data_IF_240562869116
#
_entry.id   IF_240562869116
#
_cell.length_a   1.000
_cell.length_b   1.000
_cell.length_c   1.000
_cell.angle_alpha   90.00
_cell.angle_beta   90.00
_cell.angle_gamma   90.00
#
_symmetry.space_group_name_H-M   'P 1'
#
loop_
_entity.id
_entity.type
_entity.pdbx_description
1 polymer ?
#
# COMPACT_ATOMS: atom_id res chain seq x y z
N UNK A 1 -50.12 -41.44 32.55
CA UNK A 1 -49.00 -41.99 31.62
C UNK A 1 -48.16 -41.01 30.71
N UNK A 2 -46.83 -40.44 31.01
CA UNK A 2 -46.07 -40.29 30.59
C UNK A 2 -45.87 -38.47 29.85
N UNK A 3 -44.79 -37.57 29.72
CA UNK A 3 -45.07 -36.25 29.52
C UNK A 3 -45.38 -35.43 28.11
N UNK A 4 -44.92 -34.60 27.95
CA UNK A 4 -44.01 -34.08 26.97
C UNK A 4 -43.01 -34.15 26.34
N UNK A 5 -42.54 -34.72 25.15
CA UNK A 5 -41.30 -34.02 24.86
C UNK A 5 -40.72 -33.03 24.26
N UNK A 6 -39.71 -32.25 24.69
CA UNK A 6 -38.66 -31.06 24.03
C UNK A 6 -38.07 -32.05 23.48
N UNK A 7 -37.52 -31.58 22.30
CA UNK A 7 -36.14 -31.84 21.32
C UNK A 7 -35.31 -30.85 20.76
N UNK A 8 -34.49 -30.39 21.41
CA UNK A 8 -33.62 -29.44 21.34
C UNK A 8 -33.29 -29.24 20.24
N UNK A 9 -32.67 -27.82 19.69
CA UNK A 9 -32.09 -27.81 18.05
C UNK A 9 -30.35 -28.68 18.03
N UNK A 10 -30.48 -29.19 16.89
CA UNK A 10 -28.65 -29.27 16.47
C UNK A 10 -28.83 -28.15 15.09
N UNK A 11 -28.63 -27.19 15.60
CA UNK A 11 -28.12 -26.44 14.24
C UNK A 11 -26.81 -26.69 13.72
N UNK A 12 -26.56 -27.35 12.37
CA UNK A 12 -25.10 -27.84 12.21
C UNK A 12 -24.49 -26.74 11.96
N UNK A 13 -23.07 -26.62 12.04
CA UNK A 13 -21.90 -25.58 11.73
C UNK A 13 -21.25 -25.65 10.27
N UNK A 14 -22.01 -25.59 9.95
CA UNK A 14 -21.96 -24.94 8.05
C UNK A 14 -20.00 -24.15 7.79
N UNK A 15 -19.33 -24.00 8.45
CA UNK A 15 -18.46 -23.20 8.36
C UNK A 15 -17.55 -23.97 7.04
N UNK A 16 -17.74 -23.62 6.10
CA UNK A 16 -16.15 -24.51 5.03
C UNK A 16 -15.95 -23.35 4.75
N UNK A 17 -14.50 -23.06 5.66
CA UNK A 17 -13.27 -22.49 5.02
C UNK A 17 -13.03 -22.89 3.80
N UNK A 18 -13.21 -22.06 3.20
CA UNK A 18 -12.87 -21.93 1.89
C UNK A 18 -11.46 -20.99 1.67
N UNK A 19 -10.58 -22.47 1.32
CA UNK A 19 -8.96 -22.26 0.82
C UNK A 19 -8.61 -21.21 -0.13
N UNK A 20 -9.87 -20.79 -0.22
CA UNK A 20 -9.61 -19.74 -1.59
C UNK A 20 -8.38 -18.58 -1.42
N UNK A 21 -7.60 -18.31 -2.12
CA UNK A 21 -6.51 -17.18 -2.48
C UNK A 21 -7.24 -16.22 -2.60
N UNK A 22 -7.28 -15.03 -1.81
CA UNK A 22 -7.58 -13.97 -2.22
C UNK A 22 -7.60 -13.18 -3.39
N UNK A 23 -8.32 -12.94 -3.95
CA UNK A 23 -8.91 -12.31 -5.18
C UNK A 23 -8.15 -11.28 -5.57
N UNK A 24 -8.23 -9.88 -4.72
CA UNK A 24 -7.69 -8.65 -4.46
C UNK A 24 -7.33 -8.22 -3.59
N UNK A 25 -5.79 -7.59 -3.12
CA UNK A 25 -4.96 -6.76 -2.87
C UNK A 25 -4.56 -5.57 -2.83
N UNK A 26 -4.40 -4.71 -1.67
CA UNK A 26 -4.02 -4.00 -1.52
C UNK A 26 -2.29 -3.88 -1.94
N UNK A 27 -1.79 -2.65 -3.04
CA UNK A 27 -0.33 -3.22 -3.08
C UNK A 27 0.56 -1.81 -2.76
N UNK A 28 1.20 -1.54 -1.71
CA UNK A 28 2.52 -0.32 -1.86
C UNK A 28 3.82 -1.18 -2.04
N UNK A 29 4.23 -0.09 -2.11
CA UNK A 29 6.08 0.04 -2.14
C UNK A 29 6.59 0.64 -1.04
N UNK A 30 7.89 0.00 -0.54
CA UNK A 30 8.91 0.45 0.22
C UNK A 30 10.15 0.46 -0.24
N UNK A 31 11.47 1.24 -0.49
CA UNK A 31 12.32 1.70 -1.11
C UNK A 31 12.92 2.32 0.32
N UNK A 32 14.50 2.07 -0.03
CA UNK A 32 15.57 2.52 1.10
C UNK A 32 15.66 2.14 2.43
N UNK A 33 16.28 2.70 3.55
CA UNK A 33 16.52 2.80 4.62
C UNK A 33 15.93 3.41 5.44
N UNK A 34 14.99 4.62 5.08
CA UNK A 34 14.43 6.01 5.14
C UNK A 34 13.11 5.37 6.59
N UNK A 35 12.47 6.30 7.06
CA UNK A 35 11.30 6.02 7.88
C UNK A 35 9.86 6.19 7.29
N UNK A 36 9.91 5.60 5.96
CA UNK A 36 8.65 5.24 5.00
C UNK A 36 7.82 3.97 5.17
N UNK A 37 8.84 3.19 6.05
CA UNK A 37 8.30 2.15 6.83
C UNK A 37 6.69 2.06 8.10
N UNK A 38 6.89 3.76 8.56
CA UNK A 38 6.11 3.92 9.27
C UNK A 38 4.59 4.69 8.48
N UNK A 39 4.83 4.88 7.69
CA UNK A 39 3.54 5.22 6.24
C UNK A 39 3.03 4.04 5.93
N UNK A 40 4.02 2.93 5.82
CA UNK A 40 3.11 1.64 5.44
C UNK A 40 2.49 0.70 6.74
N UNK A 41 3.39 1.03 7.90
CA UNK A 41 2.63 0.47 9.22
C UNK A 41 0.84 1.65 9.46
N UNK A 42 1.22 2.38 9.31
CA UNK A 42 0.04 3.96 9.36
C UNK A 42 -1.26 3.05 8.21
N UNK A 43 -0.70 2.81 7.19
CA UNK A 43 -1.45 1.92 5.68
C UNK A 43 -1.88 1.11 6.54
N UNK A 44 -1.42 -0.48 6.66
CA UNK A 44 -2.26 -0.99 7.39
C UNK A 44 -3.08 -0.99 8.51
N UNK A 45 -2.38 -0.22 9.24
CA UNK A 45 -3.35 -0.03 10.63
C UNK A 45 -4.76 0.60 9.97
N UNK A 46 -4.70 1.52 9.21
CA UNK A 46 -5.71 2.16 8.47
C UNK A 46 -6.73 1.00 7.62
N UNK A 47 -5.91 0.34 7.40
CA UNK A 47 -7.17 -0.69 6.24
C UNK A 47 -7.55 -1.52 7.94
N UNK A 48 -7.05 -2.19 8.58
CA UNK A 48 -7.89 -2.71 9.66
C UNK A 48 -8.56 -2.24 10.42
N UNK A 49 -8.64 -0.73 10.42
CA UNK A 49 -9.74 0.26 10.92
C UNK A 49 -10.86 0.34 10.20
N UNK A 50 -11.02 0.22 9.27
CA UNK A 50 -11.95 -0.09 8.27
C UNK A 50 -12.79 -1.01 7.87
N UNK A 51 -11.96 -2.53 8.57
CA UNK A 51 -12.23 -3.89 8.65
C UNK A 51 -12.40 -4.04 6.71
N UNK A 52 -10.70 -3.72 6.50
CA UNK A 52 -10.95 -4.69 4.39
C UNK A 52 -10.27 -6.13 4.42
N UNK A 53 -10.95 -6.78 4.17
CA UNK A 53 -10.92 -8.08 3.67
C UNK A 53 -10.37 -8.17 2.80
N UNK A 54 -9.24 -7.40 2.20
CA UNK A 54 -8.16 -7.59 1.59
C UNK A 54 -6.74 -7.12 1.98
N UNK A 55 -5.52 -8.43 1.71
CA UNK A 55 -4.34 -8.43 2.52
C UNK A 55 -3.63 -7.28 2.15
N UNK A 56 -2.62 -6.33 2.74
CA UNK A 56 -1.60 -5.61 2.18
C UNK A 56 -0.67 -5.94 1.59
N UNK A 57 0.02 -6.41 0.33
CA UNK A 57 1.57 -6.95 -0.32
C UNK A 57 2.37 -5.15 -0.39
N UNK A 58 3.06 -5.52 0.13
CA UNK A 58 4.08 -4.42 0.41
C UNK A 58 5.79 -5.13 -0.97
N UNK A 59 5.41 -4.18 -1.80
CA UNK A 59 7.06 -4.55 -2.53
C UNK A 59 7.86 -3.80 -1.79
N UNK A 60 9.09 -4.54 -1.87
CA UNK A 60 10.27 -3.71 -1.16
C UNK A 60 11.41 -4.05 -2.10
N UNK A 61 12.54 -3.29 -2.51
CA UNK A 61 13.92 -3.50 -2.81
C UNK A 61 14.68 -3.77 -1.81
N UNK A 62 15.74 -4.73 -2.40
CA UNK A 62 16.95 -5.21 -1.85
C UNK A 62 17.43 -4.08 -0.73
N UNK A 63 17.45 -2.87 -1.13
CA UNK A 63 18.05 -1.84 -0.05
C UNK A 63 17.53 -1.62 1.48
N UNK A 64 16.06 -2.10 1.31
CA UNK A 64 15.30 -2.22 2.94
C UNK A 64 15.99 -2.63 3.76
N UNK A 65 15.98 -2.15 5.15
CA UNK A 65 16.48 -3.37 6.34
C UNK A 65 15.70 -4.55 6.50
N UNK A 66 16.19 -5.37 7.12
CA UNK A 66 15.64 -6.53 7.62
C UNK A 66 14.74 -6.05 8.81
N UNK A 67 14.97 -5.35 9.71
CA UNK A 67 14.36 -4.66 10.75
C UNK A 67 13.26 -4.27 10.49
N UNK A 68 13.09 -3.29 9.21
CA UNK A 68 12.29 -2.72 8.89
C UNK A 68 11.13 -3.86 8.28
N UNK A 69 11.65 -4.47 7.35
CA UNK A 69 10.76 -6.20 6.55
C UNK A 69 10.01 -6.93 7.64
N UNK A 70 11.03 -6.94 9.15
CA UNK A 70 10.39 -7.98 10.21
C UNK A 70 9.08 -7.42 10.81
N UNK A 71 9.21 -5.77 11.14
CA UNK A 71 8.17 -4.93 11.36
C UNK A 71 6.48 -4.85 10.34
N UNK A 72 7.34 -4.89 9.01
CA UNK A 72 6.01 -4.82 8.41
C UNK A 72 5.39 -6.84 8.52
N UNK A 73 6.32 -7.59 8.69
CA UNK A 73 5.41 -8.80 8.37
C UNK A 73 4.81 -9.36 9.98
N UNK A 74 5.69 -8.53 11.00
CA UNK A 74 4.82 -8.50 12.25
C UNK A 74 3.08 -7.99 12.32
N UNK A 75 3.37 -6.68 11.85
CA UNK A 75 2.16 -6.27 11.23
C UNK A 75 1.10 -7.03 10.03
N UNK A 76 1.31 -8.00 10.02
CA UNK A 76 0.40 -8.82 8.98
C UNK A 76 0.82 -8.60 7.40
N UNK A 77 1.53 -7.90 7.22
CA UNK A 77 1.91 -7.41 5.62
C UNK A 77 2.68 -8.51 5.09
N UNK A 78 2.06 -9.02 3.55
CA UNK A 78 2.61 -9.57 3.05
C UNK A 78 4.36 -9.13 1.99
N UNK A 79 5.17 -8.88 2.47
CA UNK A 79 6.50 -8.84 2.39
C UNK A 79 6.85 -9.57 1.04
N UNK A 80 7.14 -8.70 -0.38
CA UNK A 80 7.72 -9.17 -1.24
C UNK A 80 8.73 -8.53 -1.94
N UNK A 81 9.96 -9.10 -2.17
CA UNK A 81 11.02 -8.30 -2.47
C UNK A 81 10.96 -7.98 -4.20
N UNK A 82 11.05 -7.34 -4.63
CA UNK A 82 11.97 -7.42 -6.19
C UNK A 82 12.46 -5.73 -6.21
N UNK A 83 12.81 -6.14 -7.99
CA UNK A 83 14.37 -5.85 -8.50
C UNK A 83 13.75 -4.52 -9.08
N UNK A 84 14.39 -3.24 -8.90
CA UNK A 84 13.71 -1.69 -9.74
C UNK A 84 14.52 -1.90 -11.06
N UNK A 85 13.22 -1.47 -11.73
CA UNK A 85 14.03 -1.00 -13.15
C UNK A 85 14.27 0.11 -13.58
N UNK A 86 14.66 0.57 -14.27
CA UNK A 86 14.92 1.84 -14.41
C UNK A 86 14.90 1.65 -16.51
N UNK A 87 14.86 3.42 -16.54
CA UNK A 87 14.65 3.57 -17.48
C UNK A 87 15.95 3.91 -18.26
N UNK A 88 16.14 3.91 -19.46
CA UNK A 88 17.31 3.97 -20.38
C UNK A 88 17.89 5.48 -19.94
N UNK A 89 19.03 5.34 -19.84
CA UNK A 89 19.85 6.72 -19.42
C UNK A 89 19.76 7.59 -21.05
N UNK A 90 19.02 9.07 -20.41
CA UNK A 90 18.64 9.45 -21.71
C UNK A 90 19.22 11.31 -21.25
N UNK A 91 19.82 11.85 -22.25
CA UNK A 91 20.75 13.12 -21.93
C UNK A 91 19.39 14.47 -21.92
N UNK A 92 18.33 14.28 -22.51
CA UNK A 92 17.01 15.02 -22.10
C UNK A 92 15.81 14.61 -21.90
N UNK A 93 15.06 15.36 -21.11
CA UNK A 93 13.65 14.34 -20.41
C UNK A 93 12.90 15.22 -21.83
N UNK A 94 11.48 14.51 -21.46
CA UNK A 94 10.77 14.44 -22.41
C UNK A 94 9.44 15.52 -21.39
N UNK A 95 8.40 15.58 -22.24
CA UNK A 95 7.53 16.73 -21.95
C UNK A 95 6.38 15.73 -21.13
N UNK A 96 5.88 17.06 -19.87
CA UNK A 96 4.50 15.70 -19.86
C UNK A 96 3.64 15.75 -20.29
N UNK A 97 2.60 14.48 -19.95
CA UNK A 97 1.57 14.46 -20.64
C UNK A 97 0.12 15.12 -20.38
N UNK A 98 -0.68 15.42 -21.48
CA UNK A 98 -1.45 16.66 -21.19
C UNK A 98 -2.62 15.54 -20.61
N UNK A 99 -3.27 14.86 -20.05
CA UNK A 99 -3.97 14.48 -19.31
C UNK A 99 -3.25 13.42 -17.94
N UNK A 100 -3.77 13.96 -16.77
CA UNK A 100 -2.95 14.26 -15.79
C UNK A 100 -3.89 13.38 -14.68
N UNK A 101 -3.86 11.67 -13.99
CA UNK A 101 -4.24 11.60 -12.55
C UNK A 101 -3.18 11.24 -11.87
N UNK A 102 -3.26 11.19 -10.86
CA UNK A 102 -2.22 11.14 -9.40
C UNK A 102 -1.66 9.65 -9.35
N UNK A 103 -1.27 9.14 -9.81
CA UNK A 103 -0.33 8.18 -9.02
C UNK A 103 -0.22 7.30 -8.20
N UNK A 104 -0.75 8.07 -6.69
CA UNK A 104 -1.03 7.51 -5.55
C UNK A 104 -1.35 7.03 -5.34
N UNK A 105 -2.92 6.47 -5.48
CA UNK A 105 -3.83 5.39 -6.12
C UNK A 105 -4.52 5.39 -7.06
N UNK A 106 -4.17 3.80 -7.59
CA UNK A 106 -5.05 3.18 -8.52
C UNK A 106 -5.82 1.85 -8.51
N UNK A 107 -6.62 1.26 -9.46
CA UNK A 107 -6.77 0.14 -9.41
C UNK A 107 -6.32 -0.36 -10.54
N UNK A 108 -6.19 -1.81 -10.53
CA UNK A 108 -5.38 -2.37 -12.34
C UNK A 108 -5.65 -3.69 -11.42
N UNK A 109 -5.80 -4.52 -12.76
CA UNK A 109 -5.87 -5.71 -12.86
C UNK A 109 -4.20 -6.53 -12.89
N UNK A 110 -3.51 -6.84 -12.43
CA UNK A 110 -2.69 -7.76 -12.89
C UNK A 110 -2.71 -8.55 -13.91
N UNK A 111 -1.64 -8.42 -15.20
CA UNK A 111 -1.77 -9.34 -16.09
C UNK A 111 -0.65 -9.14 -17.25
N UNK A 112 0.00 -10.42 -17.48
CA UNK A 112 1.35 -10.66 -17.78
C UNK A 112 1.55 -9.55 -19.32
N UNK A 113 0.83 -9.64 -19.80
CA UNK A 113 0.86 -8.65 -21.27
C UNK A 113 1.27 -7.29 -21.26
N UNK A 114 0.12 -6.65 -20.08
CA UNK A 114 0.59 -5.63 -20.09
C UNK A 114 1.68 -5.61 -19.37
N UNK A 115 2.03 -6.05 -18.16
CA UNK A 115 3.68 -5.98 -17.72
C UNK A 115 4.89 -6.11 -18.74
N UNK A 116 4.91 -7.02 -19.42
CA UNK A 116 5.91 -6.82 -20.80
C UNK A 116 5.86 -5.68 -21.78
N UNK A 117 4.55 -5.56 -21.62
CA UNK A 117 4.55 -4.21 -22.54
C UNK A 117 4.81 -3.25 -21.87
N UNK A 118 4.53 -2.83 -20.97
CA UNK A 118 4.94 -1.72 -20.05
C UNK A 118 6.41 -1.71 -20.10
N UNK A 119 7.19 -2.79 -19.39
CA UNK A 119 8.24 -2.89 -20.05
C UNK A 119 9.45 -2.36 -21.13
N UNK A 120 8.40 -2.95 -22.16
CA UNK A 120 8.64 -2.55 -23.80
C UNK A 120 8.25 -1.01 -24.18
N UNK A 121 7.43 -0.80 -23.43
CA UNK A 121 7.47 0.56 -23.54
C UNK A 121 8.31 1.47 -22.95
N UNK A 122 8.26 1.35 -21.56
CA UNK A 122 9.35 1.96 -20.58
C UNK A 122 10.83 2.36 -21.13
N UNK A 123 11.36 1.02 -22.26
CA UNK A 123 12.44 1.09 -22.86
C UNK A 123 12.41 2.40 -23.88
N UNK A 124 11.77 2.63 -24.46
CA UNK A 124 11.67 3.61 -25.58
C UNK A 124 11.23 4.70 -25.12
N UNK A 125 10.61 5.43 -24.18
CA UNK A 125 9.62 6.22 -23.89
C UNK A 125 10.77 6.93 -23.09
N UNK A 126 11.42 8.35 -23.42
CA UNK A 126 12.05 9.57 -22.79
C UNK A 126 11.44 9.53 -21.76
N UNK A 127 12.51 9.32 -20.09
CA UNK A 127 12.30 9.69 -19.04
C UNK A 127 11.46 10.85 -18.90
N UNK A 128 10.57 11.28 -17.96
CA UNK A 128 10.44 12.89 -17.59
C UNK A 128 10.55 13.22 -16.06
N UNK A 129 10.04 14.32 -15.65
CA UNK A 129 10.75 14.62 -14.32
C UNK A 129 9.60 14.09 -13.39
N UNK A 130 8.99 13.60 -13.48
CA UNK A 130 7.64 12.65 -12.97
C UNK A 130 7.46 11.46 -13.22
N UNK A 131 9.01 10.58 -12.86
CA UNK A 131 9.02 9.09 -13.53
C UNK A 131 7.97 8.43 -13.66
N UNK A 132 6.95 7.69 -12.63
CA UNK A 132 6.39 6.54 -12.73
C UNK A 132 4.93 7.41 -13.29
N UNK A 133 4.22 8.70 -13.02
CA UNK A 133 3.09 9.01 -12.98
C UNK A 133 2.91 9.88 -14.46
N UNK A 134 4.47 10.04 -14.80
CA UNK A 134 3.42 10.67 -15.85
C UNK A 134 3.77 9.47 -16.71
N UNK A 135 4.85 8.10 -16.85
CA UNK A 135 5.16 7.16 -17.73
C UNK A 135 3.61 6.54 -17.90
N UNK A 136 2.98 6.06 -16.32
CA UNK A 136 1.41 5.76 -16.66
C UNK A 136 0.52 6.27 -17.16
N UNK A 137 0.36 7.85 -16.53
CA UNK A 137 -0.35 8.77 -17.54
C UNK A 137 -0.31 8.49 -19.10
N UNK A 138 0.68 8.40 -19.62
CA UNK A 138 0.65 8.15 -21.34
C UNK A 138 0.81 7.21 -21.58
N UNK A 139 1.04 5.94 -20.94
CA UNK A 139 0.72 4.45 -21.46
C UNK A 139 -0.71 4.54 -21.08
N UNK A 140 -1.29 4.55 -20.01
CA UNK A 140 -3.31 4.30 -19.79
C UNK A 140 -3.90 5.47 -20.34
N UNK A 141 -3.59 6.68 -21.10
CA UNK A 141 -4.47 7.57 -21.67
C UNK A 141 -5.66 7.12 -21.68
N UNK A 142 -5.41 6.21 -22.51
CA UNK A 142 -6.90 5.86 -23.65
C UNK A 142 -8.12 4.98 -22.68
N UNK A 143 -7.78 4.35 -21.49
CA UNK A 143 -8.31 3.33 -20.80
C UNK A 143 -8.76 4.15 -19.13
N UNK A 144 -7.41 4.83 -19.02
CA UNK A 144 -8.00 5.43 -18.07
C UNK A 144 -9.33 6.37 -17.64
N UNK A 145 -10.14 6.12 -15.89
CA UNK A 145 -11.00 6.37 -15.80
C UNK A 145 -10.75 7.42 -14.11
N UNK A 146 -11.37 8.29 -13.75
CA UNK A 146 -10.92 9.11 -13.23
C UNK A 146 -11.61 8.45 -11.82
N UNK A 147 -10.87 8.30 -10.40
CA UNK A 147 -11.09 7.83 -8.98
C UNK A 147 -11.31 9.52 -8.38
N UNK A 148 -12.62 9.38 -7.37
CA UNK A 148 -13.51 10.20 -7.07
C UNK A 148 -12.02 10.95 -6.04
N UNK A 149 -12.22 12.16 -6.10
CA UNK A 149 -11.06 12.64 -4.74
C UNK A 149 -11.29 12.32 -3.65
N UNK A 150 -12.21 11.51 -2.90
CA UNK A 150 -12.41 10.92 -1.52
C UNK A 150 -11.38 9.60 -1.46
N UNK A 151 -11.20 9.25 -2.56
CA UNK A 151 -9.98 7.87 -2.26
C UNK A 151 -8.39 8.63 -2.38
N UNK A 152 -8.81 9.62 -2.95
CA UNK A 152 -7.15 10.09 -3.27
C UNK A 152 -6.79 11.41 -3.13
N UNK A 153 -7.21 12.19 -1.70
CA UNK A 153 -7.20 13.96 -1.42
C UNK A 153 -6.08 13.52 -1.28
N UNK A 154 -5.28 14.42 -2.19
CA UNK A 154 -4.33 15.16 -2.73
C UNK A 154 -4.09 16.28 -1.61
N UNK A 155 -3.38 16.47 -0.61
CA UNK A 155 -3.38 17.52 0.52
C UNK A 155 -3.72 18.97 -0.34
N UNK A 156 -3.05 19.39 -1.55
CA UNK A 156 -2.72 20.48 -2.07
C UNK A 156 -4.13 20.53 -2.31
N UNK A 157 -4.97 20.01 -2.47
CA UNK A 157 -6.73 20.50 -3.15
C UNK A 157 -7.38 21.61 -2.27
N UNK A 158 -6.91 21.22 -0.23
CA UNK A 158 -7.36 21.73 0.75
C UNK A 158 -7.51 23.39 0.40
N UNK A 159 -5.86 23.51 -0.77
CA UNK A 159 -5.89 25.19 -0.41
C UNK A 159 -5.94 25.67 -1.94
N UNK A 160 -5.72 24.59 -3.03
CA UNK A 160 -5.91 24.88 -4.12
C UNK A 160 -7.51 25.05 -4.80
N UNK A 161 -7.97 24.37 -4.23
CA UNK A 161 -9.52 24.11 -4.99
C UNK A 161 -10.27 23.56 -3.56
N UNK A 162 -10.65 24.53 -2.69
CA UNK A 162 -11.11 24.31 -1.29
C UNK A 162 -13.15 24.12 -0.89
N UNK A 163 -13.23 24.85 -2.77
CA UNK A 163 -14.50 24.13 -2.86
C UNK A 163 -14.78 22.60 -3.17
N UNK A 164 -14.49 21.97 -3.37
CA UNK A 164 -14.26 20.79 -3.86
C UNK A 164 -14.17 19.62 -3.19
N UNK A 165 -14.13 20.31 -1.77
CA UNK A 165 -13.20 18.88 -0.57
C UNK A 165 -14.60 19.27 0.47
N UNK A 166 -15.12 17.96 0.40
CA UNK A 166 -15.87 18.14 1.51
C UNK A 166 -15.31 16.36 2.46
N UNK A 167 -14.27 17.39 3.53
CA UNK A 167 -13.25 16.54 3.81
C UNK A 167 -13.82 15.25 4.71
N UNK A 168 -15.42 15.31 5.27
CA UNK A 168 -15.89 14.22 5.97
C UNK A 168 -15.98 13.25 5.35
N UNK A 169 -16.57 13.49 3.88
CA UNK A 169 -16.42 12.25 2.85
C UNK A 169 -15.29 11.49 2.73
N UNK A 170 -14.10 12.00 3.11
CA UNK A 170 -13.05 11.92 2.44
C UNK A 170 -12.73 10.33 3.28
N UNK A 171 -11.85 8.92 1.91
CA UNK A 171 -11.52 7.80 2.76
C UNK A 171 -9.97 7.82 2.38
N UNK A 172 -9.61 8.00 1.86
CA UNK A 172 -7.67 8.33 1.85
C UNK A 172 -7.46 9.50 1.55
N UNK A 173 -6.32 9.71 2.06
CA UNK A 173 -5.69 10.94 2.23
C UNK A 173 -4.40 10.85 1.43
N UNK A 174 -3.63 11.68 0.48
CA UNK A 174 -2.71 11.11 0.12
C UNK A 174 -1.25 12.25 0.78
N UNK A 175 -0.46 12.37 1.33
CA UNK A 175 0.41 13.20 2.24
C UNK A 175 1.61 13.05 1.12
N UNK A 176 1.55 14.13 -0.06
CA UNK A 176 2.45 14.17 -0.97
C UNK A 176 3.05 15.16 -0.89
N UNK A 177 2.54 16.15 0.06
CA UNK A 177 3.17 17.63 -0.21
C UNK A 177 4.44 18.01 1.03
N UNK A 178 5.26 18.62 0.58
CA UNK A 178 6.54 19.07 1.53
C UNK A 178 6.10 18.97 2.64
N UNK A 179 6.49 18.15 4.16
CA UNK A 179 5.99 18.68 5.13
C UNK A 179 5.48 17.98 5.94
N UNK A 180 3.79 17.19 4.93
CA UNK A 180 2.92 16.81 4.89
C UNK A 180 2.97 15.15 6.00
N UNK A 181 4.18 14.69 5.43
CA UNK A 181 4.21 13.06 5.98
C UNK A 181 4.19 12.99 7.60
N UNK A 182 2.76 12.53 8.18
CA UNK A 182 2.77 12.53 9.23
C UNK A 182 3.71 12.13 10.64
N UNK A 183 4.62 11.01 10.10
CA UNK A 183 6.00 11.05 11.06
C UNK A 183 6.90 12.25 10.69
N UNK A 184 6.48 13.15 9.73
CA UNK A 184 7.95 13.79 9.88
C UNK A 184 7.49 15.53 10.21
N UNK A 185 6.20 15.31 10.40
CA UNK A 185 5.23 16.63 10.96
C UNK A 185 5.42 17.27 11.70
N UNK A 186 6.46 19.11 11.22
CA UNK A 186 6.56 19.71 12.02
C UNK A 186 5.76 21.43 12.20
N UNK A 187 4.58 21.39 11.57
CA UNK A 187 3.32 22.30 11.11
C UNK A 187 4.38 23.44 10.51
N UNK A 188 5.78 23.45 10.09
CA UNK A 188 6.59 25.10 9.51
C UNK A 188 6.45 25.10 8.48
N UNK A 189 6.44 23.58 7.54
CA UNK A 189 6.23 24.21 6.06
C UNK A 189 5.32 24.60 5.57
N UNK A 190 5.30 25.01 4.29
CA UNK A 190 4.00 25.91 3.26
C UNK A 190 2.49 25.24 3.77
N UNK A 191 1.93 25.56 4.55
CA UNK A 191 0.42 25.24 4.35
C UNK A 191 0.28 24.20 5.80
N UNK A 192 1.35 23.81 6.27
CA UNK A 192 1.23 22.99 7.22
C UNK A 192 0.44 23.63 8.53
N UNK A 193 0.59 25.22 8.62
CA UNK A 193 0.08 25.46 10.08
C UNK A 193 -1.93 25.62 9.76
N UNK A 194 -2.36 24.78 8.79
CA UNK A 194 -3.54 24.98 8.53
C UNK A 194 -4.30 23.77 9.54
N UNK A 195 -5.65 24.10 9.76
CA UNK A 195 -6.54 23.18 10.99
C UNK A 195 -6.81 22.29 10.25
N UNK A 196 -7.18 22.31 9.10
CA UNK A 196 -7.60 20.75 8.47
C UNK A 196 -6.24 19.84 7.96
N UNK A 197 -5.12 20.44 8.03
CA UNK A 197 -3.77 19.64 7.83
C UNK A 197 -3.66 18.85 9.69
N UNK A 198 -3.71 19.65 10.27
CA UNK A 198 -3.65 19.49 11.89
C UNK A 198 -4.31 18.26 11.97
N UNK A 199 -6.00 18.57 12.19
CA UNK A 199 -6.51 17.91 12.15
C UNK A 199 -6.37 16.17 11.24
N UNK A 200 -6.11 16.14 10.14
CA UNK A 200 -5.58 15.07 9.36
C UNK A 200 -4.63 14.17 9.78
N UNK A 201 -3.33 14.84 10.86
CA UNK A 201 -2.10 14.89 10.66
C UNK A 201 -2.28 14.02 12.19
N UNK A 202 -3.49 14.57 13.50
CA UNK A 202 -3.90 14.04 14.29
C UNK A 202 -4.36 12.66 14.26
N UNK A 203 -5.51 12.72 13.02
CA UNK A 203 -6.10 11.25 12.61
C UNK A 203 -4.95 10.37 12.22
N UNK A 204 -4.13 10.49 11.31
CA UNK A 204 -3.03 9.37 11.16
C UNK A 204 -2.57 8.82 12.52
N UNK A 205 -1.91 9.80 13.29
CA UNK A 205 -1.35 9.44 14.94
C UNK A 205 -2.42 8.76 15.70
N UNK A 206 -3.79 9.06 15.79
CA UNK A 206 -4.71 8.09 16.47
C UNK A 206 -4.74 6.77 15.62
N UNK A 207 -4.13 6.71 14.77
CA UNK A 207 -4.60 5.21 13.90
C UNK A 207 -3.09 4.46 14.15
N UNK A 208 -2.11 5.10 13.27
CA UNK A 208 -0.46 4.73 14.12
C UNK A 208 -0.49 4.25 15.53
N UNK A 209 -1.02 5.19 16.61
CA UNK A 209 -0.90 4.57 17.86
C UNK A 209 -1.88 3.57 18.66
N UNK A 210 -3.20 3.34 17.66
CA UNK A 210 -3.73 2.86 18.25
C UNK A 210 -3.33 1.19 18.50
N UNK A 211 -2.90 0.45 19.78
CA UNK A 211 -2.76 -0.71 19.89
C UNK A 211 -3.71 -1.80 19.07
N UNK A 212 -5.15 -1.84 19.76
CA UNK A 212 -5.87 -2.24 19.41
C UNK A 212 -6.22 -2.79 17.49
N UNK A 213 -5.64 -2.28 17.03
CA UNK A 213 -5.59 -1.80 15.68
C UNK A 213 -4.35 -2.43 15.17
N UNK A 214 -3.21 -3.57 15.95
CA UNK A 214 -2.05 -4.33 15.80
C UNK A 214 -2.72 -5.55 15.39
N UNK A 215 -1.39 -6.49 14.56
CA UNK A 215 -1.87 -7.63 13.87
C UNK A 215 -1.56 -8.57 14.95
N UNK A 216 -2.92 -9.15 15.16
CA UNK A 216 -2.93 -10.15 16.56
C UNK A 216 -2.39 -11.77 15.81
N UNK A 217 -1.49 -12.04 15.53
CA UNK A 217 -1.35 -13.26 14.72
C UNK A 217 -2.00 -14.80 16.27
N UNK A 218 -2.80 -14.85 15.44
CA UNK A 218 -3.63 -16.18 15.55
C UNK A 218 -3.00 -17.38 16.09
N UNK A 219 -2.46 -17.83 16.91
CA UNK A 219 -1.59 -18.78 17.62
C UNK A 219 -2.61 -20.01 17.97
N UNK A 220 -2.29 -20.10 16.79
CA UNK A 220 -3.07 -21.85 16.00
C UNK A 220 -1.70 -22.98 16.18
N UNK A 221 -1.35 -22.90 17.76
CA UNK A 221 -0.55 -24.07 18.07
C UNK A 221 -1.39 -24.92 19.03
N UNK A 222 -1.94 -25.54 18.67
CA UNK A 222 -2.31 -26.59 19.66
C UNK A 222 -0.98 -27.78 19.61
N UNK A 223 -0.21 -27.92 20.47
CA UNK A 223 0.56 -29.16 20.14
C UNK A 223 -0.10 -30.24 20.64
N UNK A 224 0.69 -31.56 19.99
CA UNK A 224 0.49 -32.61 19.60
C UNK A 224 -0.79 -33.85 18.87
N UNK A 225 -0.86 -34.37 17.58
CA UNK A 225 -0.45 -35.36 17.42
C UNK A 225 -0.08 -35.87 16.18
N UNK A 226 1.28 -36.60 16.01
CA UNK A 226 1.47 -37.68 14.73
C UNK A 226 -0.01 -37.58 13.63
N UNK A 227 0.25 -36.62 12.53
CA UNK A 227 0.51 -37.54 11.60
C UNK A 227 1.54 -36.91 10.07
N UNK A 228 2.18 -37.43 9.66
CA UNK A 228 3.26 -36.81 8.55
C UNK A 228 2.25 -35.84 7.32
N UNK A 229 2.21 -34.45 7.35
CA UNK A 229 2.06 -34.10 5.69
C UNK A 229 3.04 -32.60 6.02
N UNK A 230 3.69 -32.74 5.15
CA UNK A 230 5.02 -31.54 5.11
C UNK A 230 4.15 -30.10 4.84
N UNK A 231 3.46 -29.09 5.48
CA UNK A 231 3.37 -27.96 4.81
C UNK A 231 4.45 -27.14 5.91
N UNK A 232 5.62 -26.86 4.71
CA UNK A 232 6.34 -25.84 4.95
C UNK A 232 5.46 -24.47 4.75
N UNK A 233 6.49 -23.69 6.14
CA UNK A 233 5.93 -22.64 6.11
C UNK A 233 6.98 -21.56 4.90
N UNK A 234 6.50 -20.81 4.13
CA UNK A 234 6.97 -19.50 3.52
C UNK A 234 8.43 -18.84 4.03
N UNK A 235 9.17 -19.67 4.44
CA UNK A 235 10.02 -18.96 4.72
C UNK A 235 11.59 -19.60 4.69
N UNK A 236 12.21 -19.91 3.65
CA UNK A 236 13.36 -19.49 2.68
C UNK A 236 13.98 -19.47 1.40
N UNK A 237 14.25 -18.12 1.31
CA UNK A 237 15.40 -18.46 0.28
C UNK A 237 16.32 -17.01 0.45
N UNK A 238 17.34 -16.88 0.84
CA UNK A 238 18.38 -15.92 1.26
C UNK A 238 19.24 -15.98 -0.01
N UNK A 239 20.04 -14.85 -0.18
CA UNK A 239 20.79 -14.31 -1.07
C UNK A 239 21.35 -14.56 -1.83
N UNK A 240 22.13 -13.84 -3.15
CA UNK A 240 23.38 -13.24 -3.51
C UNK A 240 22.96 -12.02 -4.06
N UNK A 241 23.73 -10.71 -3.48
CA UNK A 241 23.94 -9.30 -3.90
C UNK A 241 25.34 -8.73 -4.15
N UNK A 242 25.61 -8.26 -4.97
CA UNK A 242 26.55 -7.62 -5.77
C UNK A 242 26.17 -5.96 -5.33
N UNK A 243 26.91 -5.40 -5.09
CA UNK A 243 27.10 -4.04 -4.98
C UNK A 243 26.66 -3.52 -6.10
N UNK A 244 25.73 -2.88 -6.24
CA UNK A 244 25.32 -1.76 -7.62
C UNK A 244 25.01 -0.29 -7.28
N UNK A 245 25.70 0.61 -7.68
CA UNK A 245 25.49 2.14 -6.75
C UNK A 245 24.15 2.69 -7.99
N UNK A 246 23.29 2.93 -6.86
CA UNK A 246 21.94 3.83 -7.58
C UNK A 246 21.75 5.55 -7.14
N UNK A 247 21.43 5.82 -8.04
CA UNK A 247 20.74 7.36 -7.82
C UNK A 247 19.69 7.54 -7.88
N UNK A 248 19.53 8.00 -6.37
CA UNK A 248 17.64 8.32 -5.94
C UNK A 248 16.91 9.47 -7.04
N UNK A 249 15.80 9.09 -7.30
CA UNK A 249 15.17 10.01 -8.41
C UNK A 249 14.66 10.72 -7.20
N UNK A 250 14.17 12.38 -7.20
CA UNK A 250 13.70 13.24 -6.60
C UNK A 250 12.47 13.36 -5.67
N UNK A 251 11.80 13.08 -4.58
CA UNK A 251 10.99 12.86 -4.08
C UNK A 251 9.82 13.62 -4.97
N UNK A 252 8.83 12.99 -5.41
CA UNK A 252 7.73 14.26 -6.29
C UNK A 252 6.80 14.51 -4.58
N UNK A 253 7.30 15.97 -4.32
CA UNK A 253 7.04 16.71 -3.22
C UNK A 253 7.43 17.80 -3.71
#
# INVERSE_FOLDING_TARGET
MAPPENIETVAKPSSTFSNKLPRHAYVTFLAGNGDYVNGVIGLVKGLRKVKSEYPLVVAVLPDVPIDHRQMLEEQGCIVRQIEPVYPPENKELGQPPSKYFNAGMFVFEPNMNTYYDLLRTLKVTPPTPFAEQDFLNMYFKDIYKPIPLVYNLVLAMLWRHPQNVELHKVKVVHYCAAGSKPWRYTGKEENMQREDIKMLVKKWWNIYNDDSLDYKKSLSVTEESNDGVDIEPFSQVLSVVGKVHYVTAPSAA
#
